data_IF_026461057239
#
_entry.id   IF_026461057239
#
_cell.length_a   1.000
_cell.length_b   1.000
_cell.length_c   1.000
_cell.angle_alpha   90.00
_cell.angle_beta   90.00
_cell.angle_gamma   90.00
#
_symmetry.space_group_name_H-M   'P 1'
#
loop_
_entity.id
_entity.type
_entity.pdbx_description
1 polymer ?
#
# COMPACT_ATOMS: atom_id res chain seq x y z
N UNK A 1 -32.74 -3.35 5.72
CA UNK A 1 -32.45 -2.37 6.59
C UNK A 1 -31.60 -2.99 8.08
N UNK A 2 -31.47 -4.67 8.43
CA UNK A 2 -30.73 -4.53 9.50
C UNK A 2 -29.03 -5.34 9.39
N UNK A 3 -28.51 -5.82 8.24
CA UNK A 3 -27.52 -6.17 8.01
C UNK A 3 -26.16 -4.99 8.14
N UNK A 4 -26.54 -3.59 7.43
CA UNK A 4 -25.58 -2.75 8.07
C UNK A 4 -25.25 -2.37 9.44
N UNK A 5 -26.24 -2.44 10.01
CA UNK A 5 -26.15 -2.62 11.73
C UNK A 5 -25.16 -3.22 12.25
N UNK A 6 -24.92 -4.54 11.07
CA UNK A 6 -24.25 -5.61 11.90
C UNK A 6 -22.90 -5.67 10.86
N UNK A 7 -22.47 -5.01 10.45
CA UNK A 7 -21.33 -5.05 9.23
C UNK A 7 -19.84 -6.24 9.31
N UNK A 8 -19.84 -7.02 10.34
CA UNK A 8 -19.32 -8.35 11.33
C UNK A 8 -19.76 -9.63 10.38
N UNK A 9 -20.95 -9.61 10.14
CA UNK A 9 -22.25 -10.42 9.68
C UNK A 9 -21.83 -10.91 7.95
N UNK A 10 -21.06 -9.48 7.16
CA UNK A 10 -20.82 -9.42 5.83
C UNK A 10 -19.41 -9.54 5.51
N UNK A 11 -19.21 -10.70 4.88
CA UNK A 11 -18.18 -11.18 4.22
C UNK A 11 -17.02 -10.04 3.75
N UNK A 12 -15.96 -10.55 4.01
CA UNK A 12 -14.76 -9.18 2.94
C UNK A 12 -15.31 -9.45 1.40
N UNK A 13 -15.54 -10.53 0.78
CA UNK A 13 -16.28 -9.95 -0.76
C UNK A 13 -17.39 -9.20 -0.96
N UNK A 14 -18.22 -9.53 -0.09
CA UNK A 14 -19.41 -8.87 -0.28
C UNK A 14 -18.69 -7.30 0.13
N UNK A 15 -18.44 -6.90 1.24
CA UNK A 15 -18.38 -5.47 1.34
C UNK A 15 -17.77 -5.05 0.28
N UNK A 16 -16.61 -5.79 -0.30
CA UNK A 16 -15.98 -5.27 -1.95
C UNK A 16 -16.83 -4.84 -2.60
N UNK A 17 -17.81 -5.42 -2.87
CA UNK A 17 -19.14 -5.66 -3.83
C UNK A 17 -19.62 -4.60 -3.91
N UNK A 18 -19.77 -3.98 -1.98
CA UNK A 18 -20.58 -2.49 -2.07
C UNK A 18 -19.67 -2.15 -2.33
N UNK A 19 -18.64 -1.93 -2.30
CA UNK A 19 -17.91 -0.35 -2.22
C UNK A 19 -17.55 -0.44 -4.01
N UNK A 20 -17.23 -1.78 -4.57
CA UNK A 20 -17.34 -1.11 -6.01
C UNK A 20 -18.54 -0.93 -6.61
N UNK A 21 -19.75 -1.21 -6.12
CA UNK A 21 -20.61 -1.18 -6.88
C UNK A 21 -21.16 1.04 -6.65
N UNK A 22 -20.68 1.12 -5.12
CA UNK A 22 -21.09 2.61 -4.95
C UNK A 22 -19.98 3.43 -5.42
N UNK A 23 -18.91 3.01 -5.67
CA UNK A 23 -17.49 3.31 -6.57
C UNK A 23 -18.22 4.22 -7.75
N UNK A 24 -18.68 2.56 -8.30
CA UNK A 24 -19.11 3.01 -9.65
C UNK A 24 -20.70 3.77 -9.75
N UNK A 25 -21.05 3.39 -9.28
CA UNK A 25 -22.66 4.46 -8.70
C UNK A 25 -22.40 6.37 -8.74
N UNK A 26 -21.49 6.18 -8.10
CA UNK A 26 -20.67 7.87 -8.25
C UNK A 26 -20.26 8.35 -9.06
N UNK A 27 -19.25 7.96 -10.15
CA UNK A 27 -18.52 7.65 -10.88
C UNK A 27 -19.02 7.89 -12.10
N UNK A 28 -20.52 6.89 -12.22
CA UNK A 28 -21.75 7.19 -13.40
C UNK A 28 -22.24 8.52 -13.08
N UNK A 29 -22.41 9.00 -12.07
CA UNK A 29 -23.68 10.16 -11.88
C UNK A 29 -22.97 11.34 -11.58
N UNK A 30 -21.15 11.33 -11.27
CA UNK A 30 -20.39 12.20 -11.76
C UNK A 30 -20.13 12.57 -13.27
N UNK A 31 -19.98 11.61 -14.12
CA UNK A 31 -20.21 11.27 -15.71
C UNK A 31 -21.58 12.24 -15.79
N UNK A 32 -22.62 11.77 -15.81
CA UNK A 32 -23.93 12.16 -15.96
C UNK A 32 -24.09 13.72 -15.96
N UNK A 33 -23.59 14.25 -15.04
CA UNK A 33 -23.60 15.73 -14.43
C UNK A 33 -22.83 16.51 -15.32
N UNK A 34 -21.30 15.77 -15.47
CA UNK A 34 -20.67 16.43 -16.50
C UNK A 34 -21.05 16.46 -17.94
N UNK A 35 -21.97 14.95 -18.20
CA UNK A 35 -22.33 15.58 -19.69
C UNK A 35 -23.44 16.46 -19.54
N UNK A 36 -24.03 16.00 -18.57
CA UNK A 36 -25.77 17.03 -18.93
C UNK A 36 -25.13 18.70 -19.15
N UNK A 37 -23.92 19.17 -17.96
CA UNK A 37 -23.13 20.64 -17.77
C UNK A 37 -22.86 20.12 -19.53
N UNK A 38 -22.07 19.40 -20.10
CA UNK A 38 -21.53 19.84 -21.62
C UNK A 38 -23.00 19.87 -22.27
N UNK A 39 -23.48 19.42 -22.61
CA UNK A 39 -24.56 19.88 -23.27
C UNK A 39 -25.61 21.11 -23.26
N UNK A 40 -26.21 21.20 -21.75
CA UNK A 40 -26.92 21.99 -21.82
C UNK A 40 -26.45 23.29 -21.96
N UNK A 41 -25.07 23.43 -21.27
CA UNK A 41 -24.40 24.58 -20.79
C UNK A 41 -23.28 25.11 -21.60
N UNK A 42 -22.71 24.63 -22.58
CA UNK A 42 -21.74 24.06 -23.87
C UNK A 42 -20.04 24.68 -22.87
N UNK A 43 -19.86 24.19 -21.72
CA UNK A 43 -19.01 24.25 -20.79
C UNK A 43 -18.86 22.75 -21.22
N UNK A 44 -16.88 22.86 -21.67
CA UNK A 44 -16.60 21.74 -21.41
C UNK A 44 -16.30 21.17 -20.25
N UNK A 45 -17.04 20.40 -19.65
CA UNK A 45 -16.86 19.43 -18.62
C UNK A 45 -16.17 17.90 -18.67
N UNK A 46 -15.04 17.89 -18.68
CA UNK A 46 -14.27 16.43 -18.80
C UNK A 46 -14.93 15.16 -17.90
N UNK A 47 -15.35 13.86 -18.16
CA UNK A 47 -16.32 13.22 -17.57
C UNK A 47 -15.56 12.25 -16.87
N UNK A 48 -13.87 12.61 -17.30
CA UNK A 48 -13.23 11.72 -16.30
C UNK A 48 -11.98 12.40 -15.91
N UNK A 49 -11.39 12.22 -14.39
CA UNK A 49 -10.38 12.87 -13.94
C UNK A 49 -8.98 12.58 -14.24
N UNK A 50 -8.41 13.14 -15.82
CA UNK A 50 -7.67 13.01 -16.23
C UNK A 50 -6.17 14.03 -15.49
N UNK A 51 -5.28 13.03 -15.06
CA UNK A 51 -4.02 13.32 -14.40
C UNK A 51 -2.46 13.39 -15.64
N UNK A 52 -2.18 14.34 -15.86
CA UNK A 52 -1.14 14.13 -16.90
C UNK A 52 0.44 14.65 -16.23
N UNK A 53 1.10 13.30 -16.55
CA UNK A 53 2.30 13.58 -15.52
C UNK A 53 3.49 13.82 -16.31
N UNK A 54 4.52 14.64 -15.79
CA UNK A 54 6.06 14.00 -16.06
C UNK A 54 6.54 13.24 -15.62
N UNK A 55 7.12 11.74 -16.23
CA UNK A 55 7.96 10.46 -15.27
C UNK A 55 8.67 11.12 -13.79
N UNK A 56 9.18 12.50 -14.00
CA UNK A 56 10.89 12.63 -14.06
C UNK A 56 10.22 13.78 -12.72
N UNK A 57 8.68 14.38 -12.34
CA UNK A 57 7.77 15.39 -11.89
C UNK A 57 6.65 14.86 -11.27
N UNK A 58 6.56 13.65 -10.93
CA UNK A 58 5.31 12.70 -11.19
C UNK A 58 4.74 13.06 -9.55
N UNK A 59 5.31 13.53 -8.62
CA UNK A 59 5.18 13.86 -6.79
C UNK A 59 4.38 14.88 -7.41
N UNK A 60 4.76 16.23 -7.66
CA UNK A 60 4.42 17.68 -8.12
C UNK A 60 3.43 18.07 -9.22
N UNK A 61 3.51 16.75 -10.44
CA UNK A 61 2.25 17.29 -11.12
C UNK A 61 1.62 16.38 -10.56
N UNK A 62 1.12 15.46 -9.98
CA UNK A 62 -0.09 14.81 -9.23
C UNK A 62 -0.72 15.27 -8.25
N UNK A 63 0.27 16.11 -7.24
CA UNK A 63 -0.56 17.15 -6.18
C UNK A 63 -1.27 18.14 -6.66
N UNK A 64 -0.37 19.21 -7.89
CA UNK A 64 -0.91 20.24 -8.60
C UNK A 64 -2.43 19.86 -8.92
N UNK A 65 -2.76 18.73 -9.65
CA UNK A 65 -3.65 18.30 -10.31
C UNK A 65 -4.70 17.73 -9.50
N UNK A 66 -3.98 17.07 -8.63
CA UNK A 66 -4.90 16.56 -7.52
C UNK A 66 -6.26 18.03 -6.56
N UNK A 67 -4.69 18.49 -5.92
CA UNK A 67 -5.63 20.11 -5.36
C UNK A 67 -6.29 20.83 -6.34
N UNK A 68 -6.18 20.91 -7.80
CA UNK A 68 -7.23 21.91 -9.11
C UNK A 68 -8.15 20.84 -8.97
N UNK A 69 -8.41 19.60 -8.54
CA UNK A 69 -9.58 18.56 -9.01
C UNK A 69 -10.53 18.34 -7.66
N UNK A 70 -10.29 18.96 -6.69
CA UNK A 70 -10.86 18.26 -5.43
C UNK A 70 -12.33 17.81 -5.81
N UNK A 71 -13.13 18.26 -6.79
CA UNK A 71 -14.53 18.25 -6.43
C UNK A 71 -14.79 16.97 -7.42
N UNK A 72 -13.91 16.66 -8.36
CA UNK A 72 -13.76 15.89 -9.17
C UNK A 72 -12.93 14.18 -9.11
N UNK A 73 -12.46 14.09 -7.60
CA UNK A 73 -11.74 12.84 -7.15
C UNK A 73 -12.18 11.75 -7.34
N UNK A 74 -14.30 11.47 -7.52
CA UNK A 74 -14.43 10.39 -7.49
C UNK A 74 -15.23 10.15 -9.06
N UNK A 75 -14.28 11.14 -10.23
CA UNK A 75 -14.85 10.46 -11.40
C UNK A 75 -13.53 9.51 -11.71
N UNK A 76 -13.65 8.88 -13.13
CA UNK A 76 -12.99 8.17 -13.29
C UNK A 76 -11.37 8.16 -13.68
N UNK A 77 -10.93 7.84 -12.82
CA UNK A 77 -9.25 8.40 -12.87
C UNK A 77 -8.59 7.71 -13.94
N UNK A 78 -8.29 8.91 -15.00
CA UNK A 78 -6.82 8.11 -16.07
C UNK A 78 -5.31 9.12 -16.26
N UNK A 79 -4.82 8.23 -16.51
CA UNK A 79 -3.33 8.64 -16.57
C UNK A 79 -2.68 9.16 -17.71
N UNK A 80 -2.52 10.23 -18.20
CA UNK A 80 -1.88 10.52 -19.65
C UNK A 80 -0.15 10.62 -19.14
N UNK A 81 1.01 10.35 -19.62
CA UNK A 81 1.91 10.42 -19.31
C UNK A 81 2.75 11.60 -20.49
N UNK A 82 3.19 12.74 -20.17
CA UNK A 82 3.45 13.35 -20.95
C UNK A 82 4.57 13.10 -22.22
N UNK A 83 4.68 13.22 -23.64
CA UNK A 83 5.24 12.85 -24.53
C UNK A 83 4.74 11.28 -24.74
N UNK A 84 4.55 10.55 -24.04
CA UNK A 84 4.08 9.13 -24.54
C UNK A 84 2.87 9.04 -24.88
N UNK A 85 3.41 7.97 -26.47
CA UNK A 85 1.76 7.62 -26.47
C UNK A 85 1.24 6.21 -25.66
N UNK A 86 -0.22 6.53 -25.78
CA UNK A 86 -0.50 5.52 -24.98
C UNK A 86 -2.59 6.00 -24.38
N UNK A 87 -3.18 4.83 -24.11
CA UNK A 87 -4.84 5.53 -23.99
C UNK A 87 -4.78 4.42 -23.04
N UNK A 88 -5.15 5.03 -21.76
CA UNK A 88 -5.12 4.54 -20.41
C UNK A 88 -6.81 3.22 -20.13
N UNK A 89 -6.22 2.11 -20.09
CA UNK A 89 -7.12 0.92 -20.34
C UNK A 89 -7.16 0.43 -18.99
N UNK A 90 -6.21 0.89 -18.01
CA UNK A 90 -6.29 0.49 -16.60
C UNK A 90 -4.68 0.50 -16.76
N UNK A 91 -3.63 0.43 -17.53
CA UNK A 91 -2.18 -0.31 -17.36
C UNK A 91 -1.63 1.48 -16.47
N UNK A 92 -1.50 2.48 -17.09
CA UNK A 92 -0.82 3.52 -17.24
C UNK A 92 -1.49 4.61 -15.60
N UNK A 93 -2.84 4.06 -15.25
CA UNK A 93 -2.98 3.71 -14.04
C UNK A 93 -2.57 3.25 -12.95
N UNK A 94 -2.05 1.52 -13.42
CA UNK A 94 -1.32 0.91 -12.46
C UNK A 94 0.19 1.55 -12.25
N UNK A 95 0.72 1.92 -13.50
CA UNK A 95 1.87 2.45 -13.32
C UNK A 95 1.92 3.45 -12.72
N UNK A 96 1.17 4.31 -12.65
CA UNK A 96 1.13 5.78 -12.39
C UNK A 96 0.80 5.58 -10.72
N UNK A 97 0.52 4.43 -9.86
CA UNK A 97 0.17 4.36 -8.56
C UNK A 97 1.52 3.59 -7.99
N UNK A 98 2.13 2.92 -8.73
CA UNK A 98 3.30 2.19 -8.72
C UNK A 98 4.76 3.09 -8.05
N UNK A 99 4.75 3.94 -9.54
CA UNK A 99 6.05 5.51 -9.41
C UNK A 99 5.54 6.08 -7.84
N UNK A 100 4.14 6.60 -8.01
CA UNK A 100 4.35 7.42 -6.86
C UNK A 100 4.56 6.94 -5.48
N UNK A 101 3.56 5.54 -5.41
CA UNK A 101 4.11 5.10 -3.77
C UNK A 101 5.58 5.21 -3.86
N UNK A 102 6.08 4.29 -4.43
CA UNK A 102 7.66 4.48 -4.51
C UNK A 102 8.09 5.81 -4.68
N UNK A 103 8.27 6.79 -4.85
CA UNK A 103 8.69 7.36 -4.83
C UNK A 103 8.16 8.85 -3.34
N UNK A 104 7.38 8.26 -2.92
CA UNK A 104 6.46 8.86 -1.99
C UNK A 104 6.92 8.58 -0.59
N UNK A 105 7.46 6.92 -0.78
CA UNK A 105 7.64 6.13 0.31
C UNK A 105 8.84 6.12 0.53
N UNK A 106 10.10 6.74 -0.20
CA UNK A 106 11.41 6.33 -0.43
C UNK A 106 12.16 7.06 1.11
N UNK A 107 13.07 5.93 1.68
CA UNK A 107 13.34 6.75 3.38
C UNK A 107 14.16 7.84 2.68
N UNK A 108 15.03 7.98 1.22
CA UNK A 108 15.80 9.02 0.81
C UNK A 108 14.88 10.34 1.04
N UNK A 109 13.25 10.19 0.45
CA UNK A 109 12.24 11.18 0.18
C UNK A 109 11.79 11.91 1.90
N UNK A 110 12.24 10.96 3.05
CA UNK A 110 11.82 11.71 4.21
C UNK A 110 10.70 11.64 4.76
N UNK A 111 9.45 11.49 4.38
CA UNK A 111 8.06 11.50 5.01
C UNK A 111 7.89 10.00 5.54
N UNK A 112 8.72 9.24 5.92
CA UNK A 112 8.55 8.14 6.40
C UNK A 112 9.40 7.51 6.87
N UNK A 113 9.60 6.76 8.17
CA UNK A 113 10.88 5.84 8.87
C UNK A 113 10.57 4.17 9.17
N UNK A 114 11.46 3.96 8.77
CA UNK A 114 11.05 2.34 8.83
C UNK A 114 11.87 1.90 9.92
N UNK A 115 11.27 0.48 10.31
CA UNK A 115 12.32 -0.84 11.19
C UNK A 115 12.11 -1.31 10.58
N UNK A 116 13.69 -2.18 10.91
CA UNK A 116 14.11 -3.36 10.66
C UNK A 116 13.77 -4.29 10.78
N UNK A 117 13.17 -4.65 12.10
CA UNK A 117 12.50 -5.53 12.23
C UNK A 117 11.26 -6.24 11.72
N UNK A 118 10.45 -5.09 11.86
CA UNK A 118 9.13 -4.82 11.13
C UNK A 118 8.79 -5.46 9.72
N UNK A 119 10.19 -4.71 9.10
CA UNK A 119 10.03 -4.00 7.46
C UNK A 119 8.73 -2.62 7.53
N UNK A 120 8.06 -2.22 8.48
CA UNK A 120 6.53 -1.43 8.34
C UNK A 120 7.56 0.08 8.43
N UNK A 121 6.72 0.47 7.66
CA UNK A 121 6.88 2.16 8.11
C UNK A 121 6.16 3.06 8.73
N UNK A 122 6.58 4.43 9.04
CA UNK A 122 5.62 5.17 9.94
C UNK A 122 5.76 6.43 9.87
N UNK A 123 5.35 7.46 9.78
CA UNK A 123 5.44 9.00 9.78
C UNK A 123 6.49 9.56 10.59
N UNK A 124 7.45 10.07 9.81
CA UNK A 124 8.50 10.73 10.42
C UNK A 124 7.78 11.95 11.13
N UNK A 125 8.21 11.82 12.27
CA UNK A 125 8.07 13.05 13.17
C UNK A 125 8.87 14.09 12.33
N UNK A 126 9.97 13.99 12.04
CA UNK A 126 10.45 15.00 11.66
C UNK A 126 11.09 15.68 10.67
N UNK A 127 9.75 15.18 9.79
CA UNK A 127 10.27 15.59 7.76
C UNK A 127 10.09 16.93 7.95
N UNK A 128 10.24 17.21 7.05
CA UNK A 128 10.69 18.62 6.21
C UNK A 128 9.60 19.01 5.16
N UNK A 129 9.04 17.82 4.54
CA UNK A 129 8.30 17.64 3.84
C UNK A 129 6.46 18.30 4.20
N UNK A 130 5.70 18.78 3.88
CA UNK A 130 4.76 19.96 4.10
C UNK A 130 3.37 19.02 4.02
N UNK A 131 2.66 19.36 4.48
CA UNK A 131 1.28 19.14 5.05
C UNK A 131 0.98 18.40 3.54
N UNK A 132 0.72 19.06 2.22
CA UNK A 132 0.16 18.57 0.50
C UNK A 132 0.63 16.94 0.58
N UNK A 133 1.69 17.25 0.89
CA UNK A 133 2.53 15.82 0.07
C UNK A 133 2.13 14.49 1.12
N UNK A 134 1.81 14.55 2.75
CA UNK A 134 0.83 13.23 3.56
C UNK A 134 -0.52 13.79 3.01
N UNK A 135 -1.28 14.89 2.47
CA UNK A 135 -2.56 14.89 2.17
C UNK A 135 -2.83 14.14 0.77
N UNK A 136 -1.23 14.01 -0.40
CA UNK A 136 -1.60 13.57 -1.36
C UNK A 136 -1.93 11.94 -1.05
N UNK A 137 -0.67 11.49 0.11
CA UNK A 137 -0.40 9.93 0.25
C UNK A 137 -2.06 9.67 0.82
N UNK A 138 -2.72 10.18 1.86
CA UNK A 138 -4.11 9.99 1.73
C UNK A 138 -5.11 9.98 0.88
N UNK A 139 -4.84 10.76 -0.12
CA UNK A 139 -5.91 10.93 -1.71
C UNK A 139 -6.10 9.57 -2.13
N UNK A 140 -4.01 9.42 -2.40
CA UNK A 140 -3.86 8.29 -3.58
C UNK A 140 -4.01 6.76 -2.88
N UNK A 141 -4.65 6.95 -1.28
CA UNK A 141 -4.90 5.54 -0.74
C UNK A 141 -6.38 5.40 -1.01
N UNK A 142 -7.05 6.57 -0.61
CA UNK A 142 -8.31 6.31 -1.16
C UNK A 142 -8.71 6.47 -2.81
N UNK A 143 -8.31 6.82 -3.55
CA UNK A 143 -8.28 6.45 -5.04
C UNK A 143 -7.66 4.86 -4.92
N UNK A 144 -6.71 4.70 -4.49
CA UNK A 144 -6.54 3.18 -4.55
C UNK A 144 -7.75 2.05 -4.23
N UNK A 145 -7.92 2.56 -3.53
CA UNK A 145 -9.36 1.60 -2.76
C UNK A 145 -10.40 1.63 -3.93
N UNK A 146 -10.90 3.05 -3.86
CA UNK A 146 -11.95 3.12 -5.27
C UNK A 146 -11.92 2.72 -6.60
N UNK A 147 -10.37 2.36 -6.53
CA UNK A 147 -9.70 1.73 -7.81
C UNK A 147 -9.77 0.16 -7.92
N UNK A 148 -10.08 -0.53 -6.97
CA UNK A 148 -9.81 -2.07 -6.73
C UNK A 148 -7.97 -1.96 -7.03
N UNK A 149 -7.07 -1.04 -6.85
CA UNK A 149 -5.80 -1.15 -6.77
C UNK A 149 -5.13 -1.51 -5.76
N UNK A 150 -4.09 -2.14 -5.79
CA UNK A 150 -3.40 -2.81 -4.19
C UNK A 150 -2.11 -1.62 -4.71
N UNK A 151 -1.50 -1.36 -3.21
CA UNK A 151 -0.43 -0.49 -3.28
C UNK A 151 0.45 -0.97 -2.82
N UNK A 152 1.79 -1.24 -2.73
CA UNK A 152 2.76 -1.64 -2.33
C UNK A 152 3.49 -0.66 -1.09
N UNK A 153 2.55 -0.72 0.19
CA UNK A 153 2.88 0.62 1.02
C UNK A 153 2.85 -0.65 2.40
N UNK A 154 3.70 -0.32 3.14
CA UNK A 154 4.12 -1.09 4.72
C UNK A 154 3.80 -0.44 5.73
N UNK A 155 2.44 0.47 6.06
CA UNK A 155 1.95 0.81 6.62
C UNK A 155 1.40 0.01 7.85
N UNK A 156 1.73 -0.01 9.20
CA UNK A 156 1.00 -0.75 9.93
C UNK A 156 -0.47 -0.95 10.24
N UNK A 157 -1.07 -1.76 10.71
CA UNK A 157 -2.57 -1.88 11.30
C UNK A 157 -3.03 -0.62 11.84
N UNK A 158 -2.00 0.15 12.85
CA UNK A 158 -2.14 1.04 13.45
C UNK A 158 -2.95 2.39 12.68
N UNK A 159 -2.15 2.36 11.26
CA UNK A 159 -2.70 3.76 10.79
C UNK A 159 -4.15 3.62 10.11
N UNK A 160 -4.42 2.21 10.16
CA UNK A 160 -5.88 2.27 9.89
C UNK A 160 -6.84 2.25 10.85
N UNK A 161 -6.37 1.86 11.85
CA UNK A 161 -7.33 2.47 13.31
C UNK A 161 -7.19 3.86 13.60
N UNK A 162 -6.44 4.80 13.62
CA UNK A 162 -6.07 6.02 13.79
C UNK A 162 -7.01 6.38 12.38
N UNK A 163 -7.62 6.25 11.08
CA UNK A 163 -7.88 6.32 9.38
C UNK A 163 -9.69 6.39 10.60
N UNK A 164 -9.68 5.07 11.29
CA UNK A 164 -11.01 5.16 12.29
C UNK A 164 -12.04 5.53 13.33
N UNK A 165 -10.54 6.28 13.92
CA UNK A 165 -11.17 7.15 15.44
C UNK A 165 -10.74 6.22 15.94
N UNK A 166 -9.96 4.64 15.97
CA UNK A 166 -9.75 3.49 16.69
C UNK A 166 -8.96 3.74 17.84
N UNK A 167 -8.69 4.32 19.03
CA UNK A 167 -7.50 3.83 19.99
C UNK A 167 -6.40 3.22 19.68
N UNK A 168 -5.09 3.22 19.88
CA UNK A 168 -3.95 2.64 19.57
C UNK A 168 -3.44 2.38 21.08
N UNK A 169 -2.34 1.07 20.63
CA UNK A 169 -1.50 0.64 22.12
C UNK A 169 -0.53 0.41 22.23
N UNK A 170 0.12 -0.45 22.84
CA UNK A 170 1.23 -0.97 23.00
C UNK A 170 1.31 -2.11 22.17
N UNK A 171 0.19 -2.74 22.05
CA UNK A 171 0.23 -4.40 20.74
C UNK A 171 -0.18 -3.60 19.45
N UNK A 172 -0.67 -2.65 19.34
CA UNK A 172 0.07 -1.98 18.17
C UNK A 172 1.10 -1.37 17.88
N UNK A 173 1.64 -1.12 18.88
CA UNK A 173 3.28 0.00 18.95
C UNK A 173 3.98 -1.83 18.66
N UNK A 174 3.53 -2.66 19.19
CA UNK A 174 4.44 -3.99 18.98
C UNK A 174 4.41 -4.71 17.94
N UNK A 175 3.49 -4.17 16.80
CA UNK A 175 3.27 -4.88 15.40
C UNK A 175 4.17 -3.68 14.43
N UNK A 176 4.57 -2.24 14.54
CA UNK A 176 5.44 -1.42 14.14
C UNK A 176 7.30 -1.45 14.48
N UNK A 177 7.29 -1.67 16.03
CA UNK A 177 8.58 -1.46 16.69
C UNK A 177 8.55 -3.06 17.97
N UNK A 178 8.72 -3.84 16.81
CA UNK A 178 8.77 -5.60 18.07
C UNK A 178 10.21 -4.75 19.37
N UNK A 179 11.20 -4.81 18.82
CA UNK A 179 12.32 -4.76 19.81
C UNK A 179 12.12 -3.10 21.15
N UNK A 180 11.22 -2.15 20.43
CA UNK A 180 10.76 -1.08 21.54
C UNK A 180 9.89 -1.66 22.25
N UNK A 181 8.67 -2.27 22.08
CA UNK A 181 7.64 -3.23 22.90
C UNK A 181 8.39 -3.98 23.81
N UNK A 182 8.88 -5.05 23.26
CA UNK A 182 9.86 -6.03 24.33
C UNK A 182 10.70 -5.41 25.46
N UNK A 183 11.32 -4.29 25.04
CA UNK A 183 11.69 -3.61 26.20
C UNK A 183 10.83 -2.53 27.08
N UNK A 184 9.88 -2.41 26.53
CA UNK A 184 8.47 -1.82 27.57
C UNK A 184 7.97 -3.24 28.55
N UNK A 185 7.62 -4.21 27.51
CA UNK A 185 7.59 -5.37 27.99
C UNK A 185 8.44 -5.83 29.62
N UNK A 186 9.63 -5.98 29.17
CA UNK A 186 10.42 -6.01 30.55
C UNK A 186 10.71 -5.03 31.49
N UNK A 187 10.24 -3.98 31.09
CA UNK A 187 10.10 -2.81 32.68
C UNK A 187 8.45 -2.81 32.83
N UNK A 188 7.67 -3.72 32.11
CA UNK A 188 6.14 -3.96 32.71
C UNK A 188 6.13 -5.15 33.77
N UNK A 189 6.78 -5.90 33.23
CA UNK A 189 7.56 -6.96 34.42
C UNK A 189 8.50 -7.23 35.07
N UNK A 190 9.10 -6.28 34.99
CA UNK A 190 10.52 -6.44 36.18
C UNK A 190 10.19 -6.27 37.27
N UNK A 191 10.49 -7.51 38.46
CA UNK A 191 9.61 -7.78 39.87
C UNK A 191 11.00 -6.26 40.74
N UNK A 192 11.95 -5.98 40.18
CA UNK A 192 12.99 -5.40 40.82
C UNK A 192 12.65 -3.80 41.18
N UNK A 193 13.99 -3.07 41.32
CA UNK A 193 13.96 -1.57 41.63
C UNK A 193 13.69 -0.90 40.10
N UNK A 194 12.70 -0.46 39.79
CA UNK A 194 12.45 0.08 38.42
C UNK A 194 13.27 1.40 37.75
N UNK A 195 13.52 2.30 39.18
CA UNK A 195 13.92 3.32 39.05
C UNK A 195 15.30 3.19 39.16
N UNK A 196 15.79 2.70 39.77
CA UNK A 196 17.93 2.63 40.07
C UNK A 196 18.05 1.38 39.14
N UNK A 197 17.42 0.78 38.34
CA UNK A 197 17.70 -0.07 37.26
C UNK A 197 17.62 0.33 35.81
N UNK A 198 16.62 1.06 35.82
CA UNK A 198 16.53 1.62 34.42
C UNK A 198 16.64 2.84 33.86
N UNK A 199 17.00 3.59 35.34
CA UNK A 199 17.41 5.11 35.13
C UNK A 199 16.79 5.76 34.11
N UNK A 200 15.23 5.51 33.37
CA UNK A 200 14.44 6.09 33.36
C UNK A 200 13.45 7.52 33.75
N UNK A 201 13.50 8.66 33.11
CA UNK A 201 12.76 9.47 33.28
C UNK A 201 11.75 9.64 32.05
N UNK A 202 10.25 10.78 32.55
CA UNK A 202 9.35 10.37 31.41
C UNK A 202 9.71 11.30 30.47
N UNK A 203 10.66 10.64 29.51
CA UNK A 203 11.08 11.60 28.23
C UNK A 203 11.32 10.73 27.19
N UNK A 204 10.64 10.82 25.94
CA UNK A 204 10.81 10.24 24.59
C UNK A 204 12.14 10.65 24.02
N UNK A 205 12.95 9.83 23.44
CA UNK A 205 13.53 10.03 22.43
C UNK A 205 13.38 9.32 20.97
N UNK A 206 13.80 10.33 19.89
CA UNK A 206 13.93 10.00 18.51
C UNK A 206 14.77 10.53 18.09
N UNK A 207 15.38 9.92 16.61
CA UNK A 207 16.64 10.58 15.84
C UNK A 207 16.00 11.12 15.15
N UNK A 208 16.82 12.47 14.54
CA UNK A 208 16.60 13.55 13.92
C UNK A 208 18.06 13.89 13.04
N UNK A 209 18.07 13.33 11.87
CA UNK A 209 19.49 13.45 11.18
C UNK A 209 20.96 13.34 11.97
N UNK A 210 20.78 12.17 12.21
CA UNK A 210 22.03 11.39 13.42
C UNK A 210 21.99 12.09 14.83
N UNK A 211 20.83 12.81 14.90
CA UNK A 211 20.75 13.39 16.36
C UNK A 211 19.65 13.13 17.53
N UNK A 212 20.06 12.43 18.71
CA UNK A 212 19.42 12.41 19.07
C UNK A 212 18.47 13.62 19.77
N UNK A 213 17.03 13.32 19.87
CA UNK A 213 16.29 14.54 20.47
C UNK A 213 15.61 14.07 21.51
N UNK A 214 15.34 14.93 22.49
CA UNK A 214 14.36 14.55 24.08
C UNK A 214 12.80 15.08 24.02
N UNK A 215 12.15 14.87 24.20
CA UNK A 215 10.78 15.52 24.28
C UNK A 215 10.32 14.71 25.59
N UNK A 216 9.49 15.70 26.60
CA UNK A 216 9.00 15.59 27.79
C UNK A 216 7.87 14.64 27.40
N UNK A 217 7.30 14.03 28.41
CA UNK A 217 6.07 13.30 27.80
C UNK A 217 5.09 14.18 28.56
N UNK A 218 5.54 14.87 29.91
CA UNK A 218 4.19 15.33 30.40
C UNK A 218 5.04 16.82 30.89
N UNK A 219 4.77 17.35 31.69
CA UNK A 219 5.18 18.55 32.05
C UNK A 219 6.17 18.16 33.03
N UNK A 220 7.69 18.94 33.45
CA UNK A 220 8.62 18.52 34.19
C UNK A 220 8.85 16.93 33.61
N UNK A 221 8.81 16.06 32.73
CA UNK A 221 9.12 14.76 32.28
C UNK A 221 10.69 14.29 32.76
N UNK A 222 11.34 15.64 32.67
CA UNK A 222 12.91 15.02 32.95
C UNK A 222 13.14 15.08 34.27
N UNK A 223 11.98 15.77 35.23
CA UNK A 223 12.25 15.60 36.53
C UNK A 223 11.83 14.58 37.27
N UNK A 224 11.08 13.80 36.09
CA UNK A 224 10.34 12.38 37.41
C UNK A 224 10.71 11.24 36.73
N UNK A 225 11.36 10.55 37.95
CA UNK A 225 11.81 9.35 37.32
C UNK A 225 10.88 7.88 37.03
N UNK A 226 11.51 7.37 36.30
CA UNK A 226 10.11 6.17 36.27
C UNK A 226 10.41 4.94 37.57
N UNK A 227 9.30 4.48 37.95
CA UNK A 227 9.35 3.54 39.09
C UNK A 227 8.35 2.76 39.40
N UNK A 228 8.73 1.27 40.17
CA UNK A 228 7.28 0.61 40.36
C UNK A 228 5.92 0.94 39.90
N UNK A 229 5.45 2.41 40.70
CA UNK A 229 4.27 2.60 40.94
C UNK A 229 3.82 3.30 39.34
N UNK A 230 4.39 4.03 38.92
CA UNK A 230 4.46 4.97 37.55
C UNK A 230 4.72 3.92 36.11
N UNK A 231 5.19 3.04 36.27
CA UNK A 231 5.75 2.87 34.57
C UNK A 231 4.67 2.22 34.04
N UNK A 232 3.22 1.92 33.87
CA UNK A 232 2.80 1.87 33.06
C UNK A 232 2.20 3.33 32.59
N UNK A 233 2.35 4.05 33.51
CA UNK A 233 2.15 5.61 32.73
C UNK A 233 2.50 6.41 31.77
N UNK A 234 4.36 5.62 32.19
CA UNK A 234 5.37 5.98 31.46
C UNK A 234 5.28 5.51 29.91
N UNK A 235 5.26 4.03 29.82
CA UNK A 235 5.06 3.32 28.88
C UNK A 235 3.76 4.11 28.15
N UNK A 236 2.00 4.19 28.45
CA UNK A 236 0.98 4.86 27.89
C UNK A 236 1.20 5.95 27.38
N UNK A 237 2.39 7.13 28.10
CA UNK A 237 2.41 8.27 27.51
C UNK A 237 3.64 8.12 26.46
N UNK A 238 4.40 6.72 26.25
CA UNK A 238 5.25 6.64 25.34
C UNK A 238 4.63 6.27 23.92
N UNK A 239 3.73 5.21 24.18
CA UNK A 239 3.11 4.79 22.93
C UNK A 239 2.30 5.87 22.61
N UNK A 240 1.26 6.43 23.46
CA UNK A 240 0.26 8.10 22.90
C UNK A 240 1.50 9.34 22.31
N UNK A 241 2.89 9.51 22.76
CA UNK A 241 3.46 10.02 21.86
C UNK A 241 4.14 9.80 20.31
N UNK A 242 4.55 8.35 20.00
CA UNK A 242 5.01 7.89 19.10
C UNK A 242 3.57 7.55 17.95
N UNK A 243 2.40 6.89 18.70
CA UNK A 243 1.52 6.81 17.52
C UNK A 243 0.63 7.82 17.11
N UNK A 244 0.55 8.85 18.23
CA UNK A 244 -0.31 10.12 17.88
C UNK A 244 0.27 11.17 17.76
N UNK A 245 0.90 11.69 19.27
CA UNK A 245 1.40 13.12 19.28
C UNK A 245 2.66 13.35 18.58
N UNK A 246 3.18 12.83 18.26
CA UNK A 246 4.95 13.01 17.63
C UNK A 246 4.40 13.13 15.55
N UNK A 247 3.26 12.64 15.36
CA UNK A 247 3.02 12.75 13.94
C UNK A 247 1.82 13.31 13.71
N UNK A 248 1.01 13.91 14.81
CA UNK A 248 -0.44 14.88 14.53
C UNK A 248 -0.17 15.65 13.15
N UNK A 249 0.42 16.40 13.14
CA UNK A 249 0.63 17.12 11.83
C UNK A 249 0.96 16.61 10.20
N UNK A 250 1.23 15.63 10.30
CA UNK A 250 1.83 14.70 9.26
C UNK A 250 0.10 13.71 9.21
N UNK A 251 -0.28 13.17 10.06
CA UNK A 251 -1.29 12.33 10.31
C UNK A 251 -2.44 12.85 9.91
N UNK A 252 -2.84 13.74 10.34
CA UNK A 252 -4.29 14.68 10.07
C UNK A 252 -4.07 15.15 8.64
N UNK A 253 -3.01 15.73 8.12
CA UNK A 253 -2.83 16.29 6.19
C UNK A 253 -3.25 14.78 5.68
N UNK A 254 -2.48 13.36 5.90
CA UNK A 254 -2.85 12.19 5.57
C UNK A 254 -4.42 11.92 5.62
N UNK A 255 -5.27 11.92 6.80
CA UNK A 255 -6.30 11.78 7.33
C UNK A 255 -7.36 12.48 6.34
N UNK A 256 -7.20 13.88 6.14
CA UNK A 256 -8.01 14.82 5.21
C UNK A 256 -7.77 14.23 4.02
N UNK A 257 -6.87 13.60 3.37
CA UNK A 257 -6.52 13.73 1.74
C UNK A 257 -7.24 11.86 2.21
N UNK A 258 -7.27 11.30 2.80
CA UNK A 258 -8.26 9.78 2.25
C UNK A 258 -9.80 10.00 2.68
N UNK A 259 -10.12 10.62 3.88
CA UNK A 259 -11.46 10.95 3.68
C UNK A 259 -11.99 11.68 2.49
N UNK A 260 -11.15 12.79 1.47
CA UNK A 260 -11.42 13.43 0.77
C UNK A 260 -12.36 12.44 -0.51
N UNK A 261 -11.52 11.79 -0.51
CA UNK A 261 -12.03 10.35 -1.73
C UNK A 261 -13.16 9.14 -0.68
N UNK A 262 -12.76 9.00 -0.07
CA UNK A 262 -13.04 8.10 1.35
C UNK A 262 -14.07 8.25 2.06
N UNK A 263 -15.16 8.65 1.72
CA UNK A 263 -16.20 9.53 3.25
C UNK A 263 -17.29 9.00 2.50
N UNK A 264 -17.88 7.75 2.04
CA UNK A 264 -19.50 6.97 1.78
C UNK A 264 -19.77 5.91 3.12
N UNK A 265 -20.96 5.76 2.94
CA UNK A 265 -21.49 4.86 4.00
C UNK A 265 -21.01 3.08 3.57
N UNK A 266 -20.55 2.68 2.30
CA UNK A 266 -19.95 1.70 1.99
C UNK A 266 -18.30 1.41 2.81
N UNK A 267 -17.85 2.70 3.15
CA UNK A 267 -16.30 2.53 3.94
C UNK A 267 -16.80 2.00 5.63
N UNK A 268 -17.71 2.62 5.62
CA UNK A 268 -18.33 2.33 7.45
C UNK A 268 -18.70 0.53 7.57
N UNK A 269 -18.46 0.15 6.81
CA UNK A 269 -19.29 -1.94 6.91
C UNK A 269 -17.85 -2.52 7.03
N UNK A 270 -16.31 -1.39 6.97
CA UNK A 270 -15.09 -2.29 6.85
C UNK A 270 -14.69 -1.83 8.34
N UNK A 271 -13.92 -3.03 8.74
CA UNK A 271 -12.81 -2.71 10.09
C UNK A 271 -11.55 -2.11 9.71
N UNK A 272 -10.45 -1.75 10.08
CA UNK A 272 -9.39 -1.50 9.93
C UNK A 272 -8.29 -2.34 8.93
N UNK A 273 -8.60 -3.78 9.80
CA UNK A 273 -7.61 -4.90 9.00
C UNK A 273 -8.28 -4.97 7.81
N UNK A 274 -9.43 -4.76 7.27
CA UNK A 274 -10.08 -5.06 6.43
C UNK A 274 -9.62 -4.04 5.34
N UNK A 275 -9.77 -2.69 5.84
CA UNK A 275 -9.23 -2.04 4.63
C UNK A 275 -7.50 -1.74 4.28
N UNK A 276 -6.67 -2.50 5.79
CA UNK A 276 -5.51 -2.41 5.43
C UNK A 276 -5.01 -3.74 4.04
N UNK A 277 -6.65 -4.84 4.17
CA UNK A 277 -6.35 -5.82 3.19
C UNK A 277 -6.64 -5.49 1.79
N UNK A 278 -7.35 -3.93 1.66
CA UNK A 278 -7.65 -3.87 0.81
C UNK A 278 -6.42 -3.05 -0.40
N UNK A 279 -6.10 -2.20 0.70
CA UNK A 279 -4.98 -1.31 0.31
C UNK A 279 -3.48 -2.16 -0.30
N UNK A 280 -2.95 -2.98 0.85
CA UNK A 280 -2.17 -4.03 0.61
C UNK A 280 -2.28 -5.13 -0.30
N UNK A 281 -2.92 -5.54 -0.17
CA UNK A 281 -3.66 -6.70 -0.99
C UNK A 281 -3.18 -8.16 0.55
N UNK A 282 -3.54 -9.68 0.15
CA UNK A 282 -3.19 -10.29 1.17
C UNK A 282 -1.89 -10.84 0.61
N UNK A 283 -1.29 -11.43 1.70
CA UNK A 283 -0.10 -12.60 2.07
C UNK A 283 -0.67 -13.93 2.82
N UNK A 284 -1.65 -14.08 1.85
CA UNK A 284 -2.04 -15.54 2.13
C UNK A 284 -1.36 -16.71 1.24
N UNK A 285 -1.18 -17.79 1.39
CA UNK A 285 -0.42 -18.97 0.17
C UNK A 285 -1.01 -18.78 -1.23
N UNK A 286 0.08 -18.71 -1.91
CA UNK A 286 -0.50 -18.70 -3.70
C UNK A 286 -1.57 -19.89 -3.64
N UNK A 287 -2.13 -19.89 -3.81
CA UNK A 287 -3.00 -21.13 -4.91
C UNK A 287 -2.72 -20.86 -6.29
N UNK A 288 -1.29 -21.68 -6.30
CA UNK A 288 -0.74 -21.96 -8.00
C UNK A 288 -2.26 -21.93 -9.26
N UNK A 289 -2.69 -23.51 -8.56
CA UNK A 289 -4.53 -23.82 -9.50
C UNK A 289 -4.81 -22.59 -9.75
N UNK A 290 -5.00 -21.87 -8.93
CA UNK A 290 -6.06 -20.47 -9.17
C UNK A 290 -5.54 -19.81 -9.87
N UNK A 291 -4.14 -19.86 -9.96
CA UNK A 291 -3.58 -18.32 -10.91
C UNK A 291 -3.35 -18.72 -12.38
N UNK A 292 -3.30 -20.07 -12.48
CA UNK A 292 -2.91 -21.07 -13.31
C UNK A 292 -4.86 -20.71 -14.28
N UNK A 293 -5.55 -21.32 -13.62
CA UNK A 293 -7.09 -20.64 -14.28
C UNK A 293 -7.51 -19.08 -14.60
N UNK A 294 -7.10 -18.43 -13.86
CA UNK A 294 -7.03 -16.73 -14.49
C UNK A 294 -6.10 -16.16 -15.18
N UNK A 295 -5.34 -17.41 -15.99
CA UNK A 295 -4.26 -16.75 -16.96
C UNK A 295 -4.93 -16.91 -17.50
N UNK A 296 -4.53 -15.58 -19.06
CA UNK A 296 -5.12 -15.37 -20.27
C UNK A 296 -3.36 -15.86 -21.26
N UNK A 297 -3.43 -16.76 -21.76
CA UNK A 297 -2.27 -17.27 -22.68
C UNK A 297 -3.02 -16.84 -24.31
N UNK A 298 -1.47 -15.79 -24.60
CA UNK A 298 -1.40 -15.03 -25.79
C UNK A 298 0.16 -15.70 -26.91
N UNK A 299 -0.53 -16.41 -27.51
CA UNK A 299 0.56 -17.01 -28.38
C UNK A 299 0.99 -18.47 -27.89
N UNK A 300 0.57 -19.09 -26.80
CA UNK A 300 0.50 -20.73 -26.23
C UNK A 300 -1.10 -21.11 -26.39
N UNK A 301 -0.49 -22.38 -25.95
CA UNK A 301 -1.64 -23.03 -25.73
C UNK A 301 -2.01 -23.60 -24.36
N UNK A 302 -3.00 -23.70 -23.36
CA UNK A 302 -2.42 -24.36 -22.03
C UNK A 302 -1.63 -25.36 -21.83
N UNK A 303 -1.82 -26.28 -22.31
CA UNK A 303 -1.20 -27.95 -22.50
C UNK A 303 -0.15 -27.99 -23.54
N UNK A 304 0.24 -26.59 -23.53
CA UNK A 304 1.86 -26.71 -24.15
C UNK A 304 2.60 -26.46 -23.68
N UNK A 305 4.06 -27.39 -23.87
CA UNK A 305 5.19 -27.96 -22.21
C UNK A 305 5.48 -26.55 -21.33
N UNK A 306 5.98 -25.46 -22.70
CA UNK A 306 6.61 -24.20 -21.79
C UNK A 306 5.38 -23.70 -20.36
N UNK A 307 4.03 -23.71 -20.97
CA UNK A 307 3.12 -23.51 -19.72
C UNK A 307 3.17 -24.62 -18.43
N UNK A 308 2.62 -25.80 -19.10
CA UNK A 308 3.03 -26.74 -18.10
C UNK A 308 4.08 -26.67 -17.07
N UNK A 309 5.45 -26.75 -17.97
CA UNK A 309 6.95 -26.67 -17.00
C UNK A 309 7.02 -25.42 -16.08
N UNK A 310 5.90 -24.31 -16.57
CA UNK A 310 5.93 -23.31 -15.71
C UNK A 310 5.47 -23.32 -14.83
N UNK A 311 4.09 -23.54 -14.51
CA UNK A 311 3.52 -24.06 -13.57
C UNK A 311 4.05 -25.05 -12.70
N UNK A 312 4.50 -25.83 -13.03
CA UNK A 312 5.30 -26.96 -12.36
C UNK A 312 6.49 -26.66 -11.88
N UNK A 313 7.14 -25.43 -12.51
CA UNK A 313 7.97 -24.93 -11.86
C UNK A 313 7.58 -23.89 -10.51
N UNK A 314 6.50 -23.09 -10.99
CA UNK A 314 5.94 -22.72 -9.51
C UNK A 314 5.86 -23.32 -8.54
N UNK A 315 4.83 -24.38 -8.75
CA UNK A 315 4.20 -25.30 -7.71
C UNK A 315 5.74 -25.70 -6.61
N UNK A 316 7.01 -26.57 -7.38
CA UNK A 316 7.59 -26.67 -6.76
C UNK A 316 8.91 -25.60 -6.16
N UNK A 317 8.41 -24.60 -6.33
CA UNK A 317 8.89 -22.89 -5.41
C UNK A 317 8.63 -22.83 -4.49
N UNK A 318 9.55 -22.72 -3.31
CA UNK A 318 9.32 -22.26 -1.93
C UNK A 318 8.32 -21.17 -1.96
N UNK A 319 7.54 -20.58 -0.74
CA UNK A 319 6.84 -19.47 -0.58
C UNK A 319 7.20 -18.50 -1.28
N UNK A 320 8.28 -18.13 -0.45
CA UNK A 320 9.17 -16.63 -0.83
C UNK A 320 9.43 -17.01 -2.25
N UNK A 321 10.04 -17.78 -3.25
CA UNK A 321 10.24 -17.36 -4.08
C UNK A 321 8.87 -17.55 -4.99
N UNK A 322 7.92 -17.84 -4.59
CA UNK A 322 6.46 -17.95 -5.22
C UNK A 322 5.94 -16.20 -5.53
N UNK A 323 6.54 -15.42 -4.82
CA UNK A 323 6.38 -13.92 -4.22
C UNK A 323 7.55 -13.36 -5.08
N UNK A 324 8.47 -13.70 -4.80
CA UNK A 324 9.74 -12.93 -5.37
C UNK A 324 8.95 -13.36 -7.37
N UNK A 325 7.98 -14.43 -7.81
CA UNK A 325 8.28 -14.44 -9.44
C UNK A 325 6.78 -13.98 -9.31
N UNK A 326 5.86 -13.70 -8.37
CA UNK A 326 4.63 -12.83 -8.64
C UNK A 326 4.87 -11.17 -8.54
N UNK A 327 5.70 -10.98 -7.69
CA UNK A 327 6.62 -9.38 -7.92
C UNK A 327 7.05 -9.06 -9.05
N UNK A 328 7.71 -10.24 -9.91
CA UNK A 328 8.56 -9.90 -10.94
C UNK A 328 7.64 -9.62 -11.99
N UNK A 329 6.31 -10.04 -12.19
CA UNK A 329 5.82 -9.80 -13.66
C UNK A 329 4.21 -9.01 -13.05
N UNK A 330 3.80 -8.88 -12.13
CA UNK A 330 3.03 -8.31 -11.25
C UNK A 330 3.20 -6.63 -10.33
N UNK A 331 4.16 -6.59 -10.09
CA UNK A 331 5.24 -5.36 -9.86
C UNK A 331 4.46 -5.44 -8.26
N UNK A 332 3.74 -6.41 -7.58
CA UNK A 332 3.77 -6.94 -6.22
C UNK A 332 3.45 -7.93 -5.95
N UNK A 333 3.94 -8.67 -4.64
CA UNK A 333 3.74 -9.75 -4.41
C UNK A 333 2.88 -10.37 -3.40
N UNK A 334 1.84 -9.14 -3.78
CA UNK A 334 0.27 -9.91 -2.81
C UNK A 334 -0.79 -9.93 -3.82
N UNK A 335 -1.62 -10.78 -3.65
CA UNK A 335 -3.03 -10.76 -4.35
C UNK A 335 -4.27 -10.18 -3.72
N UNK A 336 -5.22 -9.65 -4.43
CA UNK A 336 -6.28 -9.15 -4.35
C UNK A 336 -6.71 -9.76 -2.97
N UNK A 337 -7.37 -9.03 -2.13
CA UNK A 337 -7.60 -8.90 -0.98
C UNK A 337 -9.08 -10.43 -0.83
N UNK A 338 -9.80 -10.54 -2.38
CA UNK A 338 -10.76 -12.06 -2.51
C UNK A 338 -10.01 -13.04 -2.77
N UNK A 339 -8.66 -13.23 -2.93
CA UNK A 339 -7.61 -13.96 -3.06
C UNK A 339 -7.38 -14.25 -4.57
N UNK A 340 -6.85 -15.16 -4.99
CA UNK A 340 -5.95 -15.14 -6.10
C UNK A 340 -6.77 -14.78 -7.90
N UNK A 341 -7.97 -15.20 -7.52
CA UNK A 341 -9.42 -15.58 -8.22
C UNK A 341 -9.79 -14.54 -9.40
N UNK A 342 -9.67 -13.23 -8.56
CA UNK A 342 -9.97 -11.84 -9.44
C UNK A 342 -8.68 -11.32 -9.48
N UNK A 343 -7.63 -11.88 -10.38
CA UNK A 343 -6.38 -11.68 -10.54
C UNK A 343 -5.89 -12.47 -11.86
N UNK A 344 -5.65 -11.29 -12.89
CA UNK A 344 -5.96 -11.57 -14.04
C UNK A 344 -4.59 -11.59 -14.68
N UNK A 345 -3.84 -12.64 -15.29
CA UNK A 345 -2.68 -12.43 -15.49
C UNK A 345 -2.41 -12.58 -17.29
N UNK A 346 -1.30 -12.78 -17.66
CA UNK A 346 -1.13 -12.71 -18.85
C UNK A 346 -0.03 -13.50 -19.47
N UNK A 347 0.48 -14.56 -19.92
CA UNK A 347 1.32 -15.12 -20.36
C UNK A 347 1.50 -15.27 -22.10
N UNK A 348 2.76 -14.73 -22.65
CA UNK A 348 2.67 -14.33 -23.42
C UNK A 348 3.62 -14.58 -24.56
N UNK A 349 4.06 -15.39 -25.48
CA UNK A 349 5.57 -15.69 -26.70
C UNK A 349 5.54 -14.74 -26.57
N UNK A 350 7.16 -14.65 -26.73
CA UNK A 350 7.74 -13.50 -26.59
C UNK A 350 8.63 -13.49 -28.28
N UNK A 351 8.24 -14.92 -29.21
CA UNK A 351 8.63 -14.96 -30.22
C UNK A 351 9.75 -16.14 -30.92
N UNK A 352 10.44 -16.09 -31.61
CA UNK A 352 11.50 -17.16 -31.86
C UNK A 352 12.74 -17.31 -31.32
N UNK A 353 13.42 -16.59 -30.49
CA UNK A 353 14.35 -16.21 -29.52
C UNK A 353 14.50 -17.36 -28.82
N UNK A 354 15.80 -17.71 -29.03
CA UNK A 354 16.63 -18.91 -28.31
C UNK A 354 17.18 -18.17 -27.04
N UNK A 355 17.36 -18.73 -25.81
CA UNK A 355 18.28 -18.45 -24.69
C UNK A 355 18.07 -16.74 -24.48
N UNK A 356 16.70 -16.02 -24.55
CA UNK A 356 16.39 -14.64 -24.13
C UNK A 356 15.52 -14.90 -23.01
N UNK A 357 16.30 -14.15 -21.50
CA UNK A 357 15.49 -14.29 -20.44
C UNK A 357 13.78 -13.47 -20.39
N UNK A 358 13.06 -14.41 -19.58
CA UNK A 358 11.67 -13.84 -19.85
C UNK A 358 11.79 -12.22 -19.09
N UNK A 359 10.77 -11.55 -19.41
CA UNK A 359 10.65 -10.24 -19.22
C UNK A 359 9.38 -10.15 -18.29
N UNK A 360 8.93 -8.72 -18.21
CA UNK A 360 7.74 -8.73 -17.69
C UNK A 360 7.05 -7.26 -17.92
N UNK A 361 6.20 -7.37 -18.28
CA UNK A 361 4.92 -5.37 -17.93
C UNK A 361 4.13 -5.83 -17.01
N UNK A 362 4.72 -5.09 -15.50
CA UNK A 362 3.86 -5.22 -14.47
C UNK A 362 2.67 -4.64 -14.71
N UNK A 363 2.40 -2.97 -15.16
CA UNK A 363 1.48 -2.21 -15.44
C UNK A 363 0.49 -3.52 -16.36
N UNK A 364 0.41 -4.33 -16.57
CA UNK A 364 -0.29 -5.45 -17.38
C UNK A 364 -0.60 -7.06 -16.52
N UNK A 365 0.27 -7.02 -15.82
CA UNK A 365 -0.07 -8.49 -14.98
C UNK A 365 0.98 -9.20 -15.68
N UNK A 366 1.31 -8.98 -16.71
CA UNK A 366 2.08 -9.72 -18.05
C UNK A 366 3.36 -10.24 -18.01
N UNK A 367 3.41 -11.75 -18.02
CA UNK A 367 5.04 -12.44 -17.73
C UNK A 367 5.17 -12.85 -19.68
N UNK A 368 6.11 -12.76 -20.07
CA UNK A 368 6.85 -12.81 -21.40
C UNK A 368 7.36 -14.10 -21.54
N UNK A 369 7.34 -15.10 -22.42
CA UNK A 369 7.97 -16.62 -22.25
C UNK A 369 8.13 -16.71 -23.11
N UNK A 370 9.36 -17.25 -23.90
CA UNK A 370 9.92 -18.04 -24.90
C UNK A 370 9.98 -19.48 -24.59
N UNK A 371 10.32 -19.72 -26.04
CA UNK A 371 10.19 -21.60 -25.71
C UNK A 371 11.10 -22.10 -25.17
N UNK A 372 11.67 -22.62 -24.49
CA UNK A 372 12.82 -22.93 -23.65
C UNK A 372 12.78 -24.67 -24.14
N UNK A 373 13.81 -25.23 -24.10
CA UNK A 373 14.57 -26.86 -24.58
C UNK A 373 13.75 -27.62 -23.50
N UNK A 374 13.88 -27.30 -22.15
CA UNK A 374 13.88 -28.09 -21.55
C UNK A 374 13.28 -27.72 -20.29
N UNK A 375 12.40 -27.85 -18.77
CA UNK A 375 11.84 -27.67 -17.57
C UNK A 375 13.43 -27.04 -16.64
N UNK A 376 14.29 -27.50 -16.89
CA UNK A 376 15.18 -27.48 -16.37
C UNK A 376 15.97 -25.95 -16.89
N UNK A 377 15.91 -25.58 -18.04
CA UNK A 377 16.55 -24.62 -18.44
C UNK A 377 15.65 -23.36 -18.43
N UNK A 378 14.02 -23.58 -18.43
CA UNK A 378 13.16 -22.85 -18.37
C UNK A 378 13.27 -21.94 -16.47
N UNK A 379 13.40 -23.07 -16.06
CA UNK A 379 13.56 -23.09 -14.40
C UNK A 379 14.89 -21.92 -13.61
N UNK A 380 16.12 -22.04 -14.37
CA UNK A 380 17.22 -21.51 -14.42
C UNK A 380 16.89 -19.72 -15.05
N UNK A 381 16.54 -19.74 -16.26
CA UNK A 381 15.83 -18.75 -17.12
C UNK A 381 14.97 -17.61 -15.82
N UNK A 382 14.30 -18.44 -15.75
CA UNK A 382 12.79 -17.69 -14.71
C UNK A 382 13.54 -17.48 -13.25
N UNK A 383 14.72 -18.10 -12.55
CA UNK A 383 15.47 -16.96 -11.74
C UNK A 383 16.66 -16.40 -11.60
N UNK A 384 16.98 -16.27 -13.33
CA UNK A 384 18.16 -15.35 -13.44
C UNK A 384 17.38 -14.43 -13.86
N UNK A 385 15.91 -14.18 -14.19
CA UNK A 385 15.23 -12.84 -14.55
C UNK A 385 15.17 -12.03 -13.58
N UNK A 386 14.47 -13.33 -12.69
CA UNK A 386 14.13 -12.48 -10.81
C UNK A 386 15.07 -12.12 -10.54
N UNK A 387 16.45 -12.35 -10.37
CA UNK A 387 17.69 -11.78 -10.00
C UNK A 387 18.29 -10.75 -10.56
N UNK A 388 18.29 -10.54 -11.59
CA UNK A 388 18.30 -9.24 -12.30
C UNK A 388 17.53 -8.29 -12.74
N UNK A 389 16.17 -8.80 -11.92
CA UNK A 389 15.03 -7.36 -12.03
C UNK A 389 15.48 -7.02 -10.59
N UNK A 390 15.82 -7.82 -9.71
CA UNK A 390 16.19 -7.26 -8.04
C UNK A 390 17.07 -5.56 -8.19
N UNK A 391 17.84 -5.31 -9.05
CA UNK A 391 18.52 -4.26 -8.75
C UNK A 391 17.57 -3.00 -9.87
N UNK A 392 16.72 -3.59 -9.89
CA UNK A 392 15.85 -2.01 -10.32
C UNK A 392 14.37 -1.63 -9.14
N UNK A 393 14.98 -2.54 -8.21
CA UNK A 393 13.79 -2.51 -7.02
C UNK A 393 14.54 -2.51 -5.66
N UNK A 394 16.15 -1.98 -5.73
CA UNK A 394 17.03 -1.76 -4.43
C UNK A 394 17.68 -0.74 -5.29
N UNK A 395 17.53 0.35 -5.35
CA UNK A 395 18.39 2.02 -5.32
C UNK A 395 17.80 3.07 -4.58
#
# INVERSE_FOLDING_TARGET
FAFCQYPFLISMGSKMQIMEADAKQQMETKWREAFFNMIFHQKAVMPYLVLRVRREHLIEDSLRQLAQNELDLKKSLRIEFIGEEGVDAGGLRKEWFLLLVRSLFDPQYGMFTYDEDSNLCWFNPASFENKDQYFLVGVVLGLAIYNSTILDIHLPTACYKKLFHQPVDLTDLGVFRPSLTHGFQQLLEFEGDVENVFCRSFVAEFENFGQRKCVSLLPDGAQKMVTNENRQEFVDLYVNYVLNSSVERQFDAFQRGFYHVCGGNALSLFRPEEIELLVRGSDEPLEIDELRRQTEYNGFEEDERTIVDFWSIMKEMEPEKQRRLLMFFTGSDRIPATGASNMHLKITWGGNVLDRLPSAHTCFNQLVLYKYENKKKLKRMLEMAMMESQGFYVK
#
